data_IF_526065910688
#
_entry.id   IF_526065910688
#
_cell.length_a   1.000
_cell.length_b   1.000
_cell.length_c   1.000
_cell.angle_alpha   90.00
_cell.angle_beta   90.00
_cell.angle_gamma   90.00
#
_symmetry.space_group_name_H-M   'P 1'
#
loop_
_entity.id
_entity.type
_entity.pdbx_description
1 polymer ?
#
# COMPACT_ATOMS: atom_id res chain seq x y z
N UNK A 1 12.52 12.58 -17.57
CA UNK A 1 12.37 13.41 -16.73
C UNK A 1 11.04 13.30 -15.86
N UNK A 2 11.29 13.62 -14.40
CA UNK A 2 10.29 13.20 -13.44
C UNK A 2 8.82 14.12 -13.83
N UNK A 3 7.61 13.42 -14.11
CA UNK A 3 6.47 14.16 -14.00
C UNK A 3 6.20 14.67 -12.62
N UNK A 4 5.71 16.01 -12.32
CA UNK A 4 4.82 16.42 -11.08
C UNK A 4 3.70 15.46 -10.41
N UNK A 5 4.34 15.29 -9.32
CA UNK A 5 3.36 14.88 -8.32
C UNK A 5 3.77 13.42 -8.65
N UNK A 6 4.48 12.99 -9.17
CA UNK A 6 4.76 11.50 -9.44
C UNK A 6 5.98 11.10 -9.12
N UNK A 7 5.77 10.05 -8.55
CA UNK A 7 7.40 8.99 -8.23
C UNK A 7 7.55 7.93 -9.32
N UNK A 8 8.79 8.26 -10.18
CA UNK A 8 9.33 7.08 -10.57
C UNK A 8 9.28 5.42 -9.53
N UNK A 9 9.36 4.61 -10.10
CA UNK A 9 9.61 3.12 -10.01
C UNK A 9 10.74 3.55 -8.69
N UNK A 10 12.00 4.15 -9.08
CA UNK A 10 13.37 4.71 -8.24
C UNK A 10 13.17 4.75 -6.91
N UNK A 11 12.38 6.27 -7.34
CA UNK A 11 12.23 6.88 -5.98
C UNK A 11 11.24 6.85 -5.23
N UNK A 12 9.98 6.19 -5.68
CA UNK A 12 9.23 5.04 -4.91
C UNK A 12 9.89 4.05 -4.06
N UNK A 13 10.45 3.20 -4.35
CA UNK A 13 10.88 1.99 -3.33
C UNK A 13 12.30 2.51 -2.94
N UNK A 14 12.45 3.83 -3.06
CA UNK A 14 13.78 4.34 -1.76
C UNK A 14 12.95 5.29 -0.90
N UNK A 15 12.05 5.76 -1.16
CA UNK A 15 10.84 6.36 0.18
C UNK A 15 10.16 5.17 0.63
N UNK A 16 10.02 4.24 -0.10
CA UNK A 16 9.19 3.28 0.77
C UNK A 16 10.30 2.24 1.14
N UNK A 17 11.19 2.01 1.46
CA UNK A 17 11.66 1.54 2.20
C UNK A 17 12.32 -0.19 1.70
N UNK A 18 11.86 -0.49 0.04
CA UNK A 18 11.21 -1.82 -0.21
C UNK A 18 12.77 -1.93 -1.10
N UNK A 19 12.06 -3.05 -2.02
CA UNK A 19 13.46 -3.38 -2.97
C UNK A 19 12.55 -3.47 -4.01
N UNK A 20 12.96 -3.44 -5.58
CA UNK A 20 12.31 -3.19 -6.88
C UNK A 20 11.40 -4.96 -7.04
N UNK A 21 12.30 -6.05 -6.59
CA UNK A 21 11.38 -7.35 -6.49
C UNK A 21 10.15 -6.82 -5.73
N UNK A 22 9.96 -6.85 -4.21
CA UNK A 22 9.48 -6.34 -3.84
C UNK A 22 7.95 -5.81 -4.11
N UNK A 23 8.02 -4.45 -5.08
CA UNK A 23 7.21 -3.89 -5.97
C UNK A 23 6.80 -4.31 -6.69
N UNK A 24 7.57 -5.42 -7.78
CA UNK A 24 7.11 -5.96 -9.01
C UNK A 24 6.34 -7.04 -8.21
N UNK A 25 6.98 -7.82 -7.04
CA UNK A 25 5.59 -8.67 -6.59
C UNK A 25 4.30 -8.31 -6.15
N UNK A 26 4.08 -7.20 -5.27
CA UNK A 26 2.63 -6.24 -5.34
C UNK A 26 1.89 -5.91 -6.64
N UNK A 27 2.89 -5.68 -7.37
CA UNK A 27 2.56 -5.24 -8.95
C UNK A 27 1.79 -6.11 -9.35
N UNK A 28 2.02 -7.44 -9.08
CA UNK A 28 1.73 -8.82 -9.86
C UNK A 28 0.62 -8.83 -9.45
N UNK A 29 0.51 -9.20 -7.97
CA UNK A 29 -0.61 -9.86 -7.31
C UNK A 29 -1.89 -8.83 -6.96
N UNK A 30 -1.72 -7.69 -7.73
CA UNK A 30 -2.70 -6.29 -7.71
C UNK A 30 -3.00 -5.86 -5.79
N UNK A 31 -2.09 -5.74 -5.27
CA UNK A 31 -1.73 -5.12 -3.91
C UNK A 31 -1.50 -3.95 -4.23
N UNK A 32 -0.35 -3.55 -5.04
CA UNK A 32 -0.41 -1.79 -5.24
C UNK A 32 -0.03 -2.02 -6.83
N UNK A 33 -0.58 -0.59 -7.54
CA UNK A 33 -0.53 -0.66 -8.65
C UNK A 33 -0.11 0.61 -9.10
N UNK A 34 0.66 1.10 -10.16
CA UNK A 34 0.99 2.60 -10.29
C UNK A 34 -0.07 3.01 -10.73
N UNK A 35 0.14 4.61 -10.45
CA UNK A 35 -1.12 5.51 -10.59
C UNK A 35 -0.81 5.73 -11.99
N UNK A 36 0.05 5.62 -12.73
CA UNK A 36 0.06 5.85 -14.25
C UNK A 36 1.27 5.08 -14.90
N UNK A 37 1.00 4.57 -15.81
CA UNK A 37 2.09 3.70 -16.95
C UNK A 37 2.47 4.75 -17.72
N UNK A 38 3.44 5.30 -18.16
CA UNK A 38 3.62 5.88 -19.61
C UNK A 38 3.53 5.48 -21.13
N UNK A 39 3.86 6.17 -22.20
CA UNK A 39 3.94 5.34 -23.23
C UNK A 39 5.26 4.60 -23.65
N UNK A 40 6.03 4.10 -22.68
CA UNK A 40 7.39 3.30 -22.95
C UNK A 40 7.06 2.42 -21.66
N UNK A 41 5.72 2.39 -20.80
CA UNK A 41 5.70 1.57 -19.91
C UNK A 41 6.48 1.64 -18.46
N UNK A 42 6.73 2.88 -18.34
CA UNK A 42 7.54 3.24 -16.65
C UNK A 42 6.13 3.53 -15.77
N UNK A 43 6.42 2.88 -14.73
CA UNK A 43 5.37 3.07 -13.87
C UNK A 43 5.93 4.09 -12.92
N UNK A 44 4.56 5.15 -12.81
CA UNK A 44 4.90 6.41 -11.59
C UNK A 44 3.94 6.26 -10.64
N UNK A 45 4.25 6.67 -9.79
CA UNK A 45 3.44 6.32 -8.00
C UNK A 45 3.14 7.77 -7.71
N UNK A 46 2.81 7.90 -6.64
CA UNK A 46 2.00 8.94 -6.01
C UNK A 46 2.16 8.91 -4.69
N UNK A 47 2.09 10.24 -3.66
CA UNK A 47 2.03 9.93 -2.34
C UNK A 47 1.12 9.41 -1.74
N UNK A 48 -0.42 9.27 -2.18
CA UNK A 48 -1.31 8.48 -1.94
C UNK A 48 -0.90 6.84 -2.14
N UNK A 49 0.00 6.47 -3.00
CA UNK A 49 0.43 5.18 -3.63
C UNK A 49 1.59 4.85 -2.05
N UNK A 50 2.43 6.41 -1.66
CA UNK A 50 3.02 6.20 -0.81
C UNK A 50 2.66 5.36 0.31
N UNK A 51 1.72 6.44 0.85
CA UNK A 51 0.67 5.87 1.77
C UNK A 51 0.46 4.62 1.87
N UNK A 52 -0.29 4.42 0.79
CA UNK A 52 -0.71 2.69 0.65
C UNK A 52 0.14 1.61 0.89
N UNK A 53 1.35 1.74 0.48
CA UNK A 53 2.27 0.86 0.77
C UNK A 53 3.05 0.88 2.26
N UNK A 54 2.71 2.18 2.66
CA UNK A 54 3.12 2.19 4.41
C UNK A 54 2.15 1.36 5.07
N UNK A 55 0.96 1.67 4.45
CA UNK A 55 -0.34 0.50 5.28
C UNK A 55 -0.03 -0.64 5.12
N UNK A 56 0.28 -1.20 3.91
CA UNK A 56 0.45 -2.75 3.10
C UNK A 56 1.99 -3.43 4.04
N UNK A 57 3.03 -2.16 4.32
CA UNK A 57 3.74 -2.72 5.31
C UNK A 57 3.69 -3.10 6.41
N UNK A 58 3.08 -2.21 7.23
CA UNK A 58 2.27 -1.83 8.37
C UNK A 58 1.47 -3.14 8.66
N UNK A 59 0.94 -3.60 7.89
CA UNK A 59 0.11 -4.82 7.88
C UNK A 59 0.57 -6.29 8.05
N UNK A 60 1.73 -6.19 7.10
CA UNK A 60 2.56 -7.52 6.82
C UNK A 60 2.85 -7.36 8.15
N UNK A 61 3.55 -6.51 8.63
CA UNK A 61 4.46 -6.33 10.21
C UNK A 61 3.72 -7.03 11.11
N UNK A 62 2.25 -7.01 10.86
CA UNK A 62 1.27 -7.36 12.42
C UNK A 62 0.60 -8.96 11.79
N UNK A 63 1.08 -9.58 10.75
CA UNK A 63 1.33 -10.97 10.24
C UNK A 63 -0.02 -11.09 9.45
N UNK A 64 -0.07 -10.19 8.82
CA UNK A 64 -1.62 -10.71 7.96
C UNK A 64 -0.78 -11.32 6.49
N UNK A 65 -1.67 -11.60 5.80
CA UNK A 65 -1.12 -12.44 4.64
C UNK A 65 -1.59 -11.13 4.15
N UNK A 66 -0.69 -11.52 2.41
CA UNK A 66 -1.08 -10.32 1.05
C UNK A 66 -2.31 -10.85 0.79
N UNK A 67 -3.27 -11.99 0.90
CA UNK A 67 -4.67 -12.06 0.56
C UNK A 67 -5.37 -11.26 1.67
N UNK A 68 -5.11 -10.80 3.01
CA UNK A 68 -6.10 -10.23 3.79
C UNK A 68 -5.76 -8.66 3.09
N UNK A 69 -4.60 -8.49 3.13
CA UNK A 69 -4.42 -7.24 2.70
C UNK A 69 -5.18 -6.79 1.53
N UNK A 70 -4.75 -7.77 0.59
CA UNK A 70 -5.46 -7.15 -0.48
C UNK A 70 -6.77 -6.65 -0.33
N UNK A 71 -7.40 -7.62 0.07
CA UNK A 71 -9.11 -7.21 0.33
C UNK A 71 -9.38 -6.06 1.26
N UNK A 72 -8.38 -5.69 2.88
CA UNK A 72 -8.63 -4.73 2.87
C UNK A 72 -8.01 -2.73 2.17
N UNK A 73 -7.34 -3.28 1.64
CA UNK A 73 -6.45 -2.16 0.59
C UNK A 73 -7.23 -1.87 -0.60
N UNK A 74 -8.18 -2.76 -0.83
CA UNK A 74 -9.16 -2.67 -2.30
C UNK A 74 -10.14 -1.77 -1.82
N UNK A 75 -10.08 -1.57 -1.01
CA UNK A 75 -11.45 -0.37 -0.71
C UNK A 75 -10.77 1.40 -0.48
N UNK A 76 -9.71 1.43 -0.10
CA UNK A 76 -8.90 2.47 0.39
C UNK A 76 -8.93 3.75 -0.30
N UNK A 77 -9.67 3.66 -1.72
CA UNK A 77 -9.44 4.57 -2.35
C UNK A 77 -10.72 5.74 -1.95
N UNK A 78 -11.44 4.92 -0.90
CA UNK A 78 -12.78 5.92 -0.37
C UNK A 78 -12.31 6.31 1.13
N UNK A 79 -12.04 7.44 0.88
CA UNK A 79 -11.92 8.44 2.23
C UNK A 79 -12.26 7.93 3.41
N UNK A 80 -13.71 7.53 3.25
CA UNK A 80 -14.60 6.92 3.91
C UNK A 80 -13.85 5.58 4.34
N UNK A 81 -13.98 4.75 3.70
CA UNK A 81 -13.56 3.78 4.55
C UNK A 81 -12.00 3.52 4.91
N UNK A 82 -10.95 4.35 4.53
CA UNK A 82 -9.55 4.51 5.42
C UNK A 82 -10.17 4.85 6.62
N UNK A 83 -11.33 5.94 7.29
CA UNK A 83 -11.43 6.41 8.32
C UNK A 83 -12.25 4.76 9.10
N UNK A 84 -13.04 3.95 8.72
CA UNK A 84 -13.50 2.76 9.15
C UNK A 84 -12.28 1.70 9.17
N UNK A 85 -11.30 1.82 8.65
CA UNK A 85 -10.40 0.85 8.26
C UNK A 85 -9.69 0.77 9.72
N UNK A 86 -9.30 2.12 9.53
CA UNK A 86 -8.49 2.61 11.04
C UNK A 86 -9.04 2.34 12.30
N UNK A 87 -10.13 2.78 12.27
CA UNK A 87 -10.93 2.50 13.73
C UNK A 87 -11.33 0.58 13.73
N UNK A 88 -11.64 0.06 12.58
CA UNK A 88 -11.39 -1.20 12.99
C UNK A 88 -10.12 -1.74 13.19
N UNK A 89 -8.99 -1.65 12.73
CA UNK A 89 -7.59 -1.81 13.13
C UNK A 89 -7.47 -1.22 14.81
N UNK A 90 -7.62 -0.63 15.22
CA UNK A 90 -7.88 -0.30 16.68
C UNK A 90 -8.94 -1.59 17.49
N UNK A 91 -10.12 -1.40 17.32
CA UNK A 91 -10.84 -2.34 17.52
C UNK A 91 -10.19 -3.67 17.94
N UNK A 92 -9.75 -4.28 16.91
CA UNK A 92 -9.25 -5.71 16.36
C UNK A 92 -8.02 -5.88 17.80
N UNK A 93 -7.09 -4.79 17.96
CA UNK A 93 -5.98 -4.66 18.48
C UNK A 93 -6.86 -4.57 19.84
N UNK A 94 -7.71 -3.92 20.18
CA UNK A 94 -8.37 -3.74 21.48
C UNK A 94 -8.69 -5.31 22.31
N UNK A 95 -9.22 -5.99 21.22
CA UNK A 95 -10.14 -6.97 21.64
C UNK A 95 -9.37 -8.34 21.55
N UNK A 96 -8.12 -8.28 20.91
CA UNK A 96 -6.57 -9.22 21.08
C UNK A 96 -6.02 -8.95 22.50
N UNK A 97 -6.41 -7.94 22.88
CA UNK A 97 -5.57 -7.60 24.30
C UNK A 97 -6.34 -7.84 25.54
N UNK A 98 -7.65 -8.06 25.31
CA UNK A 98 -8.89 -8.40 26.27
C UNK A 98 -8.76 -9.69 26.28
N UNK A 99 -8.90 -10.37 25.19
CA UNK A 99 -8.37 -11.81 24.77
C UNK A 99 -7.60 -12.87 25.27
N UNK A 100 -6.12 -11.95 25.66
CA UNK A 100 -4.91 -12.62 26.16
C UNK A 100 -5.00 -12.18 27.59
#
# INVERSE_FOLDING_TARGET
>A
MKKQGYYSTGEFIKKGHITKKTLRYYNEHNVLNPALIDEKGQHYYTDEDLGHLQQILFLKYLGFSLADIKQMTFYSNDTSFLNKSLHMQTYFVNERIEQL
#
